data_IF_618463637025
#
_entry.id   IF_618463637025
#
_cell.length_a   1.000
_cell.length_b   1.000
_cell.length_c   1.000
_cell.angle_alpha   90.00
_cell.angle_beta   90.00
_cell.angle_gamma   90.00
#
_symmetry.space_group_name_H-M   'P 1'
#
loop_
_entity.id
_entity.type
_entity.pdbx_description
1 polymer ?
#
# COMPACT_ATOMS: atom_id res chain seq x y z
N UNK A 1 1.61 9.89 8.73
CA UNK A 1 0.24 10.37 7.70
C UNK A 1 0.18 9.54 6.76
N UNK A 2 -1.38 9.04 6.65
CA UNK A 2 -1.66 8.25 5.32
C UNK A 2 -1.55 9.05 3.88
N UNK A 3 -0.82 8.79 3.32
CA UNK A 3 -0.83 8.96 1.50
C UNK A 3 -2.15 7.72 1.25
N UNK A 4 -2.92 8.67 0.12
CA UNK A 4 -3.47 7.56 -0.98
C UNK A 4 -2.92 7.86 -2.11
N UNK A 5 -2.67 6.92 -2.73
CA UNK A 5 -2.28 6.57 -3.91
C UNK A 5 -3.37 6.38 -5.42
N UNK A 6 -3.68 7.23 -5.92
CA UNK A 6 -4.95 6.67 -6.81
C UNK A 6 -4.15 6.91 -8.34
N UNK A 7 -4.75 6.19 -9.04
CA UNK A 7 -4.48 5.78 -10.92
C UNK A 7 -5.43 5.65 -11.88
N UNK A 8 -5.62 5.99 -12.45
CA UNK A 8 -6.60 5.81 -13.46
C UNK A 8 -6.48 4.72 -14.35
N UNK A 9 -7.25 3.80 -14.53
CA UNK A 9 -7.61 2.08 -15.54
C UNK A 9 -8.45 2.30 -16.52
N UNK A 10 -8.69 1.79 -17.56
CA UNK A 10 -9.27 1.36 -18.34
C UNK A 10 -10.52 0.67 -17.85
N UNK A 11 -11.90 0.19 -18.30
CA UNK A 11 -12.86 -0.03 -17.69
C UNK A 11 -12.62 -1.76 -18.02
N UNK A 12 -12.16 -2.27 -18.67
CA UNK A 12 -11.41 -3.51 -18.82
C UNK A 12 -10.53 -3.77 -17.70
N UNK A 13 -9.76 -2.62 -17.48
CA UNK A 13 -8.78 -2.93 -16.18
C UNK A 13 -9.62 -3.47 -14.92
N UNK A 14 -10.47 -2.20 -14.80
CA UNK A 14 -11.21 -2.75 -13.56
C UNK A 14 -12.12 -4.00 -13.69
N UNK A 15 -12.61 -4.22 -14.77
CA UNK A 15 -13.16 -5.56 -14.84
C UNK A 15 -12.36 -6.77 -14.38
N UNK A 16 -10.98 -6.45 -14.98
CA UNK A 16 -9.71 -7.71 -14.07
C UNK A 16 -9.90 -7.43 -12.81
N UNK A 17 -9.88 -6.24 -11.93
CA UNK A 17 -9.27 -6.09 -11.14
C UNK A 17 -10.78 -6.74 -10.21
N UNK A 18 -11.59 -6.54 -10.27
CA UNK A 18 -13.24 -7.15 -9.90
C UNK A 18 -12.90 -8.19 -10.17
N UNK A 19 -12.89 -9.38 -10.82
CA UNK A 19 -12.51 -10.91 -10.84
C UNK A 19 -11.92 -11.24 -9.85
N UNK A 20 -10.91 -10.81 -9.38
CA UNK A 20 -9.98 -10.83 -8.09
C UNK A 20 -9.74 -10.47 -7.20
N UNK A 21 -10.79 -9.52 -6.80
CA UNK A 21 -11.39 -8.81 -5.61
C UNK A 21 -12.33 -9.50 -4.98
N UNK A 22 -12.42 -9.10 -3.57
CA UNK A 22 -13.71 -9.43 -2.89
C UNK A 22 -14.02 -8.28 -2.82
N UNK A 23 -15.43 -8.03 -3.34
CA UNK A 23 -16.60 -6.62 -3.06
C UNK A 23 -17.15 -6.89 -1.78
N UNK A 24 -16.87 -5.63 -1.13
CA UNK A 24 -17.50 -5.37 -0.03
C UNK A 24 -19.00 -4.63 0.22
N UNK A 25 -18.55 -3.43 -0.97
CA UNK A 25 -19.95 -2.58 -1.35
C UNK A 25 -20.00 -2.19 -2.64
N UNK A 26 -20.96 -1.40 -3.00
CA UNK A 26 -20.99 -0.65 -4.02
C UNK A 26 -22.27 0.19 -4.16
N UNK A 27 -22.02 0.98 -4.66
CA UNK A 27 -23.03 2.14 -4.89
C UNK A 27 -22.61 2.95 -6.13
N UNK A 28 -24.32 3.45 -6.90
CA UNK A 28 -24.26 4.17 -7.82
C UNK A 28 -24.08 5.25 -7.09
N UNK A 29 -23.69 6.28 -7.64
CA UNK A 29 -23.66 8.25 -7.25
C UNK A 29 -23.10 8.75 -8.83
N UNK A 30 -24.14 9.92 -9.06
CA UNK A 30 -24.47 10.18 -10.18
C UNK A 30 -23.43 10.49 -11.60
N UNK A 31 -24.23 9.24 -11.64
CA UNK A 31 -23.36 8.47 -13.25
C UNK A 31 -22.34 7.53 -12.94
N UNK A 32 -21.35 7.56 -11.66
CA UNK A 32 -20.84 6.82 -11.46
C UNK A 32 -21.00 5.82 -10.96
N UNK A 33 -20.49 4.67 -10.99
CA UNK A 33 -20.59 3.36 -9.97
C UNK A 33 -19.17 3.22 -8.63
N UNK A 34 -19.13 3.63 -8.19
CA UNK A 34 -18.17 2.83 -6.66
C UNK A 34 -18.18 1.58 -6.13
N UNK A 35 -16.98 1.20 -6.23
CA UNK A 35 -16.79 -0.22 -5.85
C UNK A 35 -15.60 0.01 -4.27
N UNK A 36 -15.94 -0.48 -3.13
CA UNK A 36 -14.86 -0.69 -2.09
C UNK A 36 -14.97 -2.43 -1.88
N UNK A 37 -13.68 -2.61 -2.28
CA UNK A 37 -13.26 -3.93 -2.62
C UNK A 37 -11.94 -4.41 -2.11
N UNK A 38 -11.30 -5.22 -1.54
CA UNK A 38 -10.12 -5.86 -0.94
C UNK A 38 -9.79 -6.76 -1.62
N UNK A 39 -8.47 -6.78 -1.85
CA UNK A 39 -7.56 -7.70 -2.84
C UNK A 39 -5.90 -7.67 -1.97
N UNK A 40 -5.97 -9.06 -2.08
CA UNK A 40 -4.60 -9.32 -1.03
C UNK A 40 -4.40 -8.82 -0.04
N UNK A 41 -5.64 -8.52 1.08
CA UNK A 41 -5.41 -8.08 2.13
C UNK A 41 -5.06 -6.76 2.26
N UNK A 42 -5.37 -5.81 1.12
CA UNK A 42 -5.68 -4.04 0.78
C UNK A 42 -7.12 -3.55 0.31
N UNK A 43 -7.58 -3.08 1.32
CA UNK A 43 -8.45 -2.22 1.07
C UNK A 43 -8.74 -1.33 -0.27
N UNK A 44 -9.13 -1.10 -0.93
CA UNK A 44 -9.24 -0.38 -2.12
C UNK A 44 -10.78 0.22 -2.74
N UNK A 45 -10.70 1.59 -3.16
CA UNK A 45 -11.93 1.90 -3.73
C UNK A 45 -11.86 2.19 -5.30
N UNK A 46 -12.85 1.85 -6.18
CA UNK A 46 -12.79 2.05 -7.59
C UNK A 46 -13.90 2.57 -7.72
N UNK A 47 -14.04 3.71 -8.28
CA UNK A 47 -14.72 4.43 -9.47
C UNK A 47 -15.00 4.02 -10.91
N UNK A 48 -16.16 3.70 -11.35
CA UNK A 48 -16.64 3.14 -12.91
C UNK A 48 -16.42 4.45 -13.27
N UNK A 49 -15.96 5.36 -14.23
CA UNK A 49 -16.53 6.39 -14.59
C UNK A 49 -17.32 6.24 -16.19
N UNK A 50 -18.27 7.50 -16.53
CA UNK A 50 -19.02 7.43 -17.68
C UNK A 50 -18.37 7.98 -18.83
N UNK A 51 -17.48 6.76 -19.63
CA UNK A 51 -16.73 6.90 -20.53
C UNK A 51 -15.42 5.69 -20.87
N UNK A 52 -16.48 5.06 -19.68
CA UNK A 52 -15.25 3.60 -19.74
C UNK A 52 -13.92 3.68 -19.24
N UNK A 53 -13.61 4.98 -18.12
CA UNK A 53 -12.46 5.15 -17.55
C UNK A 53 -12.83 4.48 -16.10
N UNK A 54 -11.72 4.11 -15.00
CA UNK A 54 -11.70 3.77 -13.64
C UNK A 54 -10.80 4.72 -12.81
N UNK A 55 -11.24 5.04 -11.90
CA UNK A 55 -10.61 5.80 -10.84
C UNK A 55 -10.09 4.31 -9.27
N UNK A 56 -8.36 4.06 -9.98
CA UNK A 56 -8.56 2.96 -8.34
C UNK A 56 -7.97 3.95 -7.37
N UNK A 57 -8.34 3.68 -6.54
CA UNK A 57 -7.60 5.00 -5.04
C UNK A 57 -7.20 3.10 -4.30
N UNK A 58 -6.17 3.33 -3.34
CA UNK A 58 -5.36 2.74 -2.62
C UNK A 58 -4.39 3.32 -1.28
N UNK A 59 -4.63 3.01 -0.27
CA UNK A 59 -3.55 3.46 0.78
C UNK A 59 -2.38 3.05 0.73
N UNK A 60 -1.33 4.27 0.49
CA UNK A 60 0.03 3.68 -0.05
C UNK A 60 0.51 3.01 1.60
N UNK A 61 0.88 1.43 1.19
CA UNK A 61 1.57 0.86 2.15
C UNK A 61 3.17 1.52 2.75
N UNK A 62 2.89 2.06 4.04
CA UNK A 62 4.32 2.66 4.37
C UNK A 62 5.29 1.06 4.87
N UNK A 63 6.21 0.96 4.18
CA UNK A 63 7.19 -0.36 4.38
C UNK A 63 7.83 0.07 6.11
N UNK A 64 7.85 -1.18 6.55
CA UNK A 64 8.20 -0.96 7.92
C UNK A 64 9.65 -0.48 8.22
N UNK A 65 9.81 0.68 9.19
CA UNK A 65 11.26 1.12 9.07
C UNK A 65 12.41 0.22 8.84
N UNK A 66 13.49 0.13 7.91
CA UNK A 66 14.01 -0.48 7.56
C UNK A 66 15.24 -0.02 8.79
N UNK A 67 15.29 -1.06 9.29
CA UNK A 67 15.72 -1.29 10.46
C UNK A 67 17.42 -1.25 10.34
N UNK A 68 18.29 -0.28 10.53
CA UNK A 68 19.86 -0.47 10.33
C UNK A 68 20.27 -1.27 11.06
N UNK A 69 20.73 -2.29 10.91
CA UNK A 69 21.73 -3.03 11.87
C UNK A 69 23.30 -2.38 12.09
N UNK A 70 23.34 -1.75 13.17
CA UNK A 70 24.43 -0.88 13.51
C UNK A 70 25.50 -2.37 14.30
N UNK A 71 26.57 -3.00 13.23
CA UNK A 71 27.44 -3.84 14.41
C UNK A 71 28.12 -3.01 14.97
N UNK A 72 28.05 -3.63 16.15
CA UNK A 72 29.10 -2.55 17.44
C UNK A 72 30.06 -3.01 16.97
N UNK A 73 30.95 -2.11 17.00
CA UNK A 73 32.40 -1.99 16.58
C UNK A 73 33.21 -2.08 18.03
N UNK A 74 33.50 -3.80 18.33
CA UNK A 74 34.06 -4.62 18.98
C UNK A 74 34.99 -3.07 19.44
N UNK A 75 34.94 -2.18 20.39
CA UNK A 75 36.30 -1.68 21.32
C UNK A 75 37.49 -2.60 22.58
N UNK A 76 38.16 -2.94 21.85
CA UNK A 76 39.33 -3.48 22.24
C UNK A 76 40.18 -2.77 22.66
N UNK A 77 39.88 -1.82 23.81
CA UNK A 77 40.89 -1.28 24.64
C UNK A 77 41.10 -2.08 25.52
N UNK A 78 41.91 -2.80 25.98
CA UNK A 78 43.35 -2.93 26.39
C UNK A 78 43.28 -2.91 28.35
N UNK A 79 43.21 -3.94 28.79
CA UNK A 79 43.77 -4.15 30.61
C UNK A 79 45.13 -3.51 30.61
N UNK A 80 45.50 -2.42 30.86
CA UNK A 80 46.73 -2.39 31.80
C UNK A 80 46.56 -2.63 32.98
N UNK A 81 46.66 -4.18 33.78
CA UNK A 81 47.16 -4.29 34.88
C UNK A 81 48.84 -4.27 34.90
N UNK A 82 49.01 -3.57 36.18
CA UNK A 82 50.16 -2.89 36.81
C UNK A 82 51.29 -4.04 37.01
N UNK A 83 52.58 -3.61 36.94
CA UNK A 83 53.61 -3.99 37.48
C UNK A 83 54.45 -2.95 38.25
N UNK A 84 54.95 -3.85 38.89
CA UNK A 84 56.03 -2.84 40.31
C UNK A 84 55.23 -2.74 41.68
#
# INVERSE_FOLDING_TARGET
MSKLLWRVESGAELARLLVTATLEESAAVSGATVYRISQDGKEKIAIALPGGQALVIEQESFGRPRRRRVEAVATATESQSGDA
#
